data_IF_921185956687
#
_entry.id   IF_921185956687
#
_cell.length_a   1.000
_cell.length_b   1.000
_cell.length_c   1.000
_cell.angle_alpha   90.00
_cell.angle_beta   90.00
_cell.angle_gamma   90.00
#
_symmetry.space_group_name_H-M   'P 1'
#
loop_
_entity.id
_entity.type
_entity.pdbx_description
1 polymer ?
#
# COMPACT_ATOMS: atom_id res chain seq x y z
N UNK A 1 -4.56 -8.54 -19.20
CA UNK A 1 -3.64 -7.62 -18.07
C UNK A 1 -2.61 -7.04 -18.04
N UNK A 2 -2.70 -5.60 -18.45
CA UNK A 2 -1.71 -4.98 -18.46
C UNK A 2 -0.73 -5.31 -17.07
N UNK A 3 0.17 -5.31 -16.98
CA UNK A 3 0.88 -5.96 -15.74
C UNK A 3 1.78 -4.23 -14.98
N UNK A 4 1.17 -4.05 -13.68
CA UNK A 4 1.63 -2.72 -13.46
C UNK A 4 3.43 -2.89 -13.34
N UNK A 5 4.25 -1.54 -13.66
CA UNK A 5 5.65 -1.43 -13.77
C UNK A 5 6.00 -1.30 -12.47
N UNK A 6 7.31 -1.70 -12.03
CA UNK A 6 7.76 -1.58 -10.65
C UNK A 6 7.63 -0.40 -10.08
N UNK A 7 7.80 1.00 -11.19
CA UNK A 7 7.55 1.84 -10.48
C UNK A 7 7.14 3.33 -11.68
N UNK A 8 6.22 3.96 -11.21
CA UNK A 8 5.39 4.99 -12.22
C UNK A 8 6.38 6.12 -12.05
N UNK A 9 6.54 6.70 -12.91
CA UNK A 9 6.89 8.28 -11.85
C UNK A 9 5.52 9.09 -12.35
N UNK A 10 4.85 8.58 -13.39
CA UNK A 10 3.08 10.21 -13.73
C UNK A 10 2.54 9.52 -12.86
N UNK A 11 2.36 8.22 -12.10
CA UNK A 11 1.40 7.91 -10.53
C UNK A 11 0.71 9.01 -10.05
N UNK A 12 -0.59 8.49 -9.82
CA UNK A 12 -0.78 9.58 -8.86
C UNK A 12 -1.72 9.00 -7.80
N UNK A 13 -0.68 9.21 -6.49
CA UNK A 13 -1.16 8.86 -5.37
C UNK A 13 -1.86 9.55 -4.45
N UNK A 14 -2.80 10.41 -4.85
CA UNK A 14 -4.05 11.12 -4.27
C UNK A 14 -4.97 10.00 -3.78
N UNK A 15 -5.24 10.06 -2.49
CA UNK A 15 -6.28 9.05 -1.45
C UNK A 15 -7.29 9.22 -1.80
N UNK A 16 -7.80 10.10 -3.06
CA UNK A 16 -9.05 9.77 -3.94
C UNK A 16 -9.18 8.95 -4.67
N UNK A 17 -8.16 8.96 -5.47
CA UNK A 17 -7.47 8.36 -6.24
C UNK A 17 -7.58 7.22 -6.59
N UNK A 18 -6.85 7.13 -5.59
CA UNK A 18 -6.01 5.09 -4.84
C UNK A 18 -6.82 4.13 -5.45
N UNK A 19 -7.25 3.52 -6.44
CA UNK A 19 -7.96 2.36 -5.73
C UNK A 19 -7.01 0.85 -5.76
N UNK A 20 -7.24 -0.12 -4.78
CA UNK A 20 -6.99 -1.31 -4.42
C UNK A 20 -6.70 -2.18 -5.90
N UNK A 21 -7.52 -1.85 -7.31
CA UNK A 21 -7.09 -3.20 -8.32
C UNK A 21 -7.23 -1.95 -9.20
N UNK A 22 -6.34 -2.10 -10.37
CA UNK A 22 -5.93 -1.22 -11.40
C UNK A 22 -5.87 0.38 -11.22
N UNK A 23 -4.93 0.85 -10.10
CA UNK A 23 -5.18 2.36 -10.08
C UNK A 23 -3.83 2.61 -10.71
N UNK A 24 -3.60 3.48 -11.17
CA UNK A 24 -2.40 4.36 -11.53
C UNK A 24 -1.12 4.96 -10.42
N UNK A 25 -0.81 4.19 -9.84
CA UNK A 25 -0.36 3.84 -8.15
C UNK A 25 1.09 4.12 -8.77
N UNK A 26 2.27 5.37 -8.11
CA UNK A 26 3.75 5.15 -8.56
C UNK A 26 4.28 4.15 -7.61
N UNK A 27 4.14 3.28 -6.82
CA UNK A 27 4.26 1.85 -6.54
C UNK A 27 5.04 2.44 -5.46
N UNK A 28 5.54 3.60 -4.83
CA UNK A 28 6.50 3.81 -3.35
C UNK A 28 5.43 3.68 -1.91
N UNK A 29 5.96 2.85 -1.17
CA UNK A 29 5.49 2.71 0.00
C UNK A 29 5.55 4.12 1.01
N UNK A 30 4.19 4.91 0.44
CA UNK A 30 4.09 5.82 1.50
C UNK A 30 3.19 5.93 2.63
N UNK A 31 3.56 5.13 3.99
CA UNK A 31 2.73 4.70 5.15
C UNK A 31 2.06 6.47 5.69
N UNK A 32 2.30 7.50 5.21
CA UNK A 32 1.87 8.52 5.73
C UNK A 32 0.42 9.57 5.00
N UNK A 33 0.22 8.69 3.94
CA UNK A 33 -0.62 9.07 3.23
C UNK A 33 -1.28 7.88 2.75
N UNK A 34 -2.71 7.30 3.44
CA UNK A 34 -3.09 6.21 3.39
C UNK A 34 -4.59 6.22 2.99
N UNK A 35 -5.11 5.83 1.75
CA UNK A 35 -6.85 5.78 1.60
C UNK A 35 -7.15 5.12 2.35
N UNK A 36 -6.97 3.63 3.29
CA UNK A 36 -7.28 2.76 4.06
C UNK A 36 -6.64 2.45 5.35
N UNK A 37 -7.26 4.12 6.02
CA UNK A 37 -6.81 3.52 7.83
C UNK A 37 -6.96 2.61 8.10
N UNK A 38 -7.59 1.39 7.92
CA UNK A 38 -7.79 0.20 8.43
C UNK A 38 -5.96 -0.59 8.03
N UNK A 39 -5.65 -0.53 7.86
CA UNK A 39 -4.56 -0.94 6.50
C UNK A 39 -3.49 -0.76 7.67
N UNK A 40 -3.11 0.21 8.19
CA UNK A 40 -2.26 0.62 9.16
C UNK A 40 -2.82 0.04 10.26
N UNK A 41 -3.38 -0.24 10.64
CA UNK A 41 -3.80 -0.94 12.35
C UNK A 41 -3.58 -2.26 12.12
N UNK A 42 -4.03 -2.93 11.23
CA UNK A 42 -3.86 -4.81 10.29
C UNK A 42 -2.15 -4.91 10.57
N UNK A 43 -1.09 -3.52 9.60
CA UNK A 43 -0.51 -3.61 9.73
C UNK A 43 0.82 -3.86 11.21
N UNK A 44 0.01 -2.85 12.09
CA UNK A 44 0.78 -2.78 13.51
C UNK A 44 0.16 -4.23 14.74
N UNK A 45 -1.15 -4.66 14.30
CA UNK A 45 -1.58 -5.87 14.83
C UNK A 45 -0.34 -7.74 14.32
N UNK A 46 -0.39 -7.30 12.89
CA UNK A 46 0.97 -8.25 12.23
C UNK A 46 2.06 -8.24 12.71
N UNK A 47 3.05 -6.63 12.99
CA UNK A 47 4.14 -6.61 13.91
C UNK A 47 4.23 -7.17 15.11
N UNK A 48 3.34 -6.75 16.04
CA UNK A 48 3.14 -6.96 17.26
C UNK A 48 2.68 -8.69 17.83
N UNK A 49 2.24 -9.40 16.80
CA UNK A 49 2.15 -10.86 17.04
C UNK A 49 3.26 -11.47 16.03
N UNK A 50 4.28 -11.06 16.39
CA UNK A 50 5.65 -11.64 15.35
C UNK A 50 5.69 -12.91 16.78
N UNK A 51 6.44 -13.96 16.11
CA UNK A 51 6.60 -15.28 17.22
C UNK A 51 7.74 -15.93 16.57
N UNK A 52 8.60 -16.65 17.16
CA UNK A 52 9.48 -17.24 16.50
C UNK A 52 8.96 -18.29 17.52
N UNK A 53 9.17 -19.48 16.85
CA UNK A 53 9.37 -21.25 17.59
C UNK A 53 10.93 -21.54 17.67
N UNK A 54 11.11 -22.32 18.63
CA UNK A 54 12.89 -23.03 18.90
C UNK A 54 11.78 -24.41 18.95
#
# INVERSE_FOLDING_TARGET
>A
MPVNPIFNPDGNDDTQHRTIWFGETTNLMQLNDVRYSWAVGLYKQMRENFWINF
#
